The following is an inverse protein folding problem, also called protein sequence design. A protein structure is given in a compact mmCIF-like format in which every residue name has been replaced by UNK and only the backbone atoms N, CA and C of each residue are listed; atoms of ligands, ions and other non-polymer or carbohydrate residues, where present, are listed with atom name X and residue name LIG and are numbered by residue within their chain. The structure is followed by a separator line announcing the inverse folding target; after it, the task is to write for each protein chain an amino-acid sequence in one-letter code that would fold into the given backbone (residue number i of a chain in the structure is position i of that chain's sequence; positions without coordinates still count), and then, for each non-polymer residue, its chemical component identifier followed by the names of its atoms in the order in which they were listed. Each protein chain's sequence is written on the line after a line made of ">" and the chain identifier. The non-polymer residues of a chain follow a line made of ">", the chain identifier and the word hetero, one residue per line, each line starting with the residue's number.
data_IF_391702020893
#
_entry.id   IF_391702020893
#
_cell.length_a   1.000
_cell.length_b   1.000
_cell.length_c   1.000
_cell.angle_alpha   90.00
_cell.angle_beta   90.00
_cell.angle_gamma   90.00
#
_symmetry.space_group_name_H-M   'P 1'
#
loop_
_entity.id
_entity.type
_entity.pdbx_description
1 polymer ?
#
# COMPACT_ATOMS: atom_id res chain seq x y z
N UNK A 1 -26.84 8.67 -7.38
CA UNK A 1 -26.57 6.79 -7.35
C UNK A 1 -26.18 6.77 -8.43
N UNK A 2 -24.68 6.19 -8.25
CA UNK A 2 -23.62 5.69 -9.98
C UNK A 2 -24.39 4.94 -10.51
N UNK A 3 -24.28 4.52 -11.85
CA UNK A 3 -24.99 3.58 -12.50
C UNK A 3 -24.78 2.40 -12.50
N UNK A 4 -23.40 2.50 -12.04
CA UNK A 4 -23.01 1.00 -11.39
C UNK A 4 -23.43 0.13 -10.22
N UNK A 5 -23.75 0.75 -8.93
CA UNK A 5 -25.03 0.82 -8.14
C UNK A 5 -26.20 0.28 -8.39
N UNK A 6 -26.41 0.89 -9.63
CA UNK A 6 -28.12 0.69 -10.29
C UNK A 6 -28.11 -0.72 -11.09
N UNK A 7 -27.29 -1.05 -11.40
CA UNK A 7 -27.19 -2.23 -12.77
C UNK A 7 -27.46 -3.39 -11.98
N UNK A 8 -28.04 -4.10 -12.69
CA UNK A 8 -28.51 -5.65 -12.01
C UNK A 8 -27.78 -6.16 -11.66
N UNK A 9 -27.46 -7.21 -10.05
CA UNK A 9 -27.15 -8.09 -9.80
C UNK A 9 -26.47 -9.30 -10.75
N UNK A 10 -25.45 -9.93 -10.25
CA UNK A 10 -25.11 -11.39 -10.67
C UNK A 10 -25.32 -12.28 -9.76
N UNK A 11 -24.87 -13.74 -9.68
CA UNK A 11 -24.61 -14.47 -8.70
C UNK A 11 -23.78 -14.26 -7.54
N UNK A 12 -22.67 -13.79 -8.30
CA UNK A 12 -21.20 -13.67 -7.61
C UNK A 12 -21.69 -11.91 -6.44
N UNK A 13 -22.40 -11.23 -7.06
CA UNK A 13 -23.30 -9.75 -6.28
C UNK A 13 -23.78 -10.59 -4.97
N UNK A 14 -24.82 -11.32 -5.30
CA UNK A 14 -25.55 -11.68 -3.92
C UNK A 14 -24.59 -12.53 -3.24
N UNK A 15 -24.00 -13.31 -3.66
CA UNK A 15 -22.69 -14.31 -2.71
C UNK A 15 -22.14 -13.08 -1.77
N UNK A 16 -21.55 -12.34 -2.32
CA UNK A 16 -20.63 -11.36 -1.49
C UNK A 16 -21.51 -10.82 -1.02
N UNK A 17 -22.28 -10.48 -1.08
CA UNK A 17 -23.48 -9.62 -0.05
C UNK A 17 -23.46 -10.74 1.14
N UNK A 18 -24.02 -11.45 1.08
CA UNK A 18 -24.09 -12.76 2.14
C UNK A 18 -23.14 -12.95 2.52
N UNK A 19 -21.89 -13.28 2.25
CA UNK A 19 -20.57 -12.87 2.66
C UNK A 19 -20.42 -11.96 3.80
N UNK A 20 -20.62 -10.17 3.56
CA UNK A 20 -20.27 -9.29 3.92
C UNK A 20 -21.75 -9.48 5.11
N UNK A 21 -22.67 -9.78 4.78
CA UNK A 21 -23.47 -9.61 6.25
C UNK A 21 -23.37 -10.29 7.40
N UNK A 22 -22.32 -11.70 7.32
CA UNK A 22 -21.64 -12.34 8.45
C UNK A 22 -21.16 -11.46 9.59
N UNK A 23 -21.75 -11.46 10.64
CA UNK A 23 -20.87 -10.96 12.41
C UNK A 23 -20.09 -11.12 12.22
N UNK A 24 -19.22 -11.80 11.95
CA UNK A 24 -17.96 -12.46 11.56
C UNK A 24 -17.38 -12.02 10.39
N UNK A 25 -16.91 -11.27 9.47
CA UNK A 25 -16.26 -10.77 8.44
C UNK A 25 -15.24 -12.04 8.08
N UNK A 26 -15.55 -13.11 7.22
CA UNK A 26 -14.13 -14.39 6.14
C UNK A 26 -13.53 -13.18 5.29
N UNK A 27 -12.40 -13.23 5.46
CA UNK A 27 -11.26 -13.56 4.06
C UNK A 27 -11.83 -13.93 3.33
N UNK A 28 -12.39 -13.49 1.79
CA UNK A 28 -12.00 -13.93 0.50
C UNK A 28 -11.44 -13.33 -0.61
N UNK A 29 -11.78 -13.93 -1.42
CA UNK A 29 -11.03 -13.93 -2.88
C UNK A 29 -11.88 -13.93 -3.50
N UNK A 30 -11.81 -12.70 -5.07
CA UNK A 30 -12.37 -12.89 -6.41
C UNK A 30 -11.50 -12.99 -7.18
N UNK A 31 -11.91 -14.24 -7.92
CA UNK A 31 -11.33 -14.31 -8.65
C UNK A 31 -12.06 -14.34 -10.26
N UNK A 32 -11.62 -13.52 -11.31
CA UNK A 32 -12.37 -12.69 -12.66
C UNK A 32 -11.92 -12.58 -13.73
N UNK A 33 -12.27 -13.15 -14.78
CA UNK A 33 -11.29 -12.10 -16.23
C UNK A 33 -11.36 -10.81 -16.45
N UNK A 34 -10.44 -10.70 -17.20
CA UNK A 34 -10.72 -9.05 -18.22
C UNK A 34 -11.85 -9.23 -18.11
N UNK A 35 -12.68 -7.47 -18.11
CA UNK A 35 -14.03 -7.13 -18.58
C UNK A 35 -15.05 -7.70 -17.47
N UNK A 36 -14.93 -8.44 -16.50
CA UNK A 36 -16.13 -9.30 -16.11
C UNK A 36 -16.97 -8.76 -15.04
N UNK A 37 -16.84 -7.38 -14.97
CA UNK A 37 -17.37 -6.66 -13.74
C UNK A 37 -17.04 -6.26 -12.19
N UNK A 38 -15.48 -6.80 -12.44
CA UNK A 38 -14.75 -6.13 -10.88
C UNK A 38 -15.30 -5.78 -9.88
N UNK A 39 -14.75 -4.28 -11.07
CA UNK A 39 -15.31 -3.10 -9.94
C UNK A 39 -16.20 -2.54 -9.50
N UNK A 40 -17.38 -3.12 -10.70
CA UNK A 40 -18.57 -2.86 -10.45
C UNK A 40 -19.31 -3.52 -9.32
N UNK A 41 -19.18 -4.90 -8.89
CA UNK A 41 -18.93 -5.83 -7.81
C UNK A 41 -18.53 -5.15 -6.81
N UNK A 42 -17.31 -4.66 -6.83
CA UNK A 42 -16.44 -4.03 -5.17
C UNK A 42 -17.34 -2.91 -5.36
N UNK A 43 -17.85 -2.38 -6.13
CA UNK A 43 -18.36 -0.51 -5.76
C UNK A 43 -20.03 -0.90 -5.00
N UNK A 44 -20.30 -2.27 -5.66
CA UNK A 44 -21.70 -2.60 -5.10
C UNK A 44 -21.74 -3.51 -3.75
N UNK A 45 -20.43 -3.87 -3.45
CA UNK A 45 -20.02 -4.41 -1.79
C UNK A 45 -19.88 -3.20 -0.98
N UNK A 46 -19.20 -2.42 -1.81
CA UNK A 46 -18.86 -1.07 -0.96
C UNK A 46 -19.83 0.07 -0.40
N UNK A 47 -21.02 -0.26 -1.36
CA UNK A 47 -22.07 0.55 -1.24
C UNK A 47 -23.27 -0.14 -0.30
N UNK A 48 -23.11 -1.76 -0.23
CA UNK A 48 -23.53 -2.47 0.52
C UNK A 48 -23.29 -2.29 1.95
N UNK A 49 -22.11 -2.46 2.18
CA UNK A 49 -21.48 -2.21 3.75
C UNK A 49 -21.86 -0.76 4.45
N UNK A 50 -21.84 0.45 3.50
CA UNK A 50 -22.48 1.90 3.79
C UNK A 50 -23.69 1.50 4.40
N UNK A 51 -24.88 0.83 3.34
CA UNK A 51 -25.92 1.17 4.10
C UNK A 51 -26.24 -0.03 5.17
N UNK A 52 -25.88 -1.20 5.27
CA UNK A 52 -25.91 -2.18 6.37
C UNK A 52 -24.96 -2.08 7.66
N UNK A 53 -23.95 -1.15 7.32
CA UNK A 53 -23.26 -1.17 8.94
C UNK A 53 -22.46 0.37 8.78
N UNK A 54 -23.05 1.47 7.79
CA UNK A 54 -22.91 2.80 8.27
C UNK A 54 -22.99 3.24 9.19
N UNK A 55 -23.99 2.66 10.29
CA UNK A 55 -23.99 3.56 11.36
C UNK A 55 -23.51 3.07 12.80
N UNK A 56 -23.10 1.49 12.28
CA UNK A 56 -21.91 0.96 13.32
C UNK A 56 -20.40 1.57 12.90
N UNK A 57 -19.97 1.66 11.65
CA UNK A 57 -18.33 2.59 11.37
C UNK A 57 -18.92 3.88 11.79
N UNK A 58 -19.56 4.60 11.95
CA UNK A 58 -19.89 6.17 12.42
C UNK A 58 -19.70 5.71 13.89
N UNK A 59 -20.50 4.96 14.83
CA UNK A 59 -20.38 5.01 15.95
C UNK A 59 -18.80 4.73 16.38
N UNK A 60 -18.34 3.83 15.93
CA UNK A 60 -16.83 3.66 16.58
C UNK A 60 -15.64 4.00 15.67
N UNK A 61 -15.88 5.43 15.06
CA UNK A 61 -14.75 6.03 14.35
C UNK A 61 -14.28 5.12 13.51
N UNK A 62 -14.81 3.93 12.12
CA UNK A 62 -13.96 3.09 11.85
C UNK A 62 -14.36 3.91 10.27
N UNK A 63 -13.88 3.50 9.51
CA UNK A 63 -14.00 3.13 7.90
C UNK A 63 -13.76 1.82 7.22
N UNK A 64 -13.76 1.85 5.70
CA UNK A 64 -13.26 1.28 5.24
C UNK A 64 -12.41 1.30 4.36
N UNK A 65 -11.52 0.69 3.92
CA UNK A 65 -10.42 0.65 3.56
C UNK A 65 -10.51 0.25 2.22
N UNK A 66 -10.32 1.23 1.22
CA UNK A 66 -10.53 0.32 -0.31
C UNK A 66 -8.70 0.76 -1.02
N UNK A 67 -8.56 -0.17 -1.43
CA UNK A 67 -7.18 0.00 -1.87
C UNK A 67 -6.86 -0.40 -3.32
N UNK A 68 -6.50 0.45 -4.01
CA UNK A 68 -5.96 0.28 -5.60
C UNK A 68 -4.62 0.06 -5.92
N UNK A 69 -4.35 -0.13 -6.80
CA UNK A 69 -2.84 -0.28 -7.61
C UNK A 69 -2.59 1.50 -7.87
N UNK A 70 -3.83 1.85 -8.98
CA UNK A 70 -3.54 3.23 -9.66
C UNK A 70 -4.44 4.52 -8.96
N UNK A 71 -3.79 5.45 -9.29
CA UNK A 71 -4.55 6.84 -8.68
C UNK A 71 -5.65 7.08 -9.76
N UNK A 72 -6.03 6.21 -10.76
CA UNK A 72 -7.44 6.50 -11.77
C UNK A 72 -8.43 5.67 -11.13
N UNK A 73 -7.58 4.72 -10.93
CA UNK A 73 -8.77 3.58 -10.02
C UNK A 73 -9.79 3.53 -8.86
N UNK A 74 -8.84 4.35 -8.13
CA UNK A 74 -9.09 5.11 -6.70
C UNK A 74 -9.92 6.22 -7.18
N UNK A 75 -9.88 7.16 -8.02
CA UNK A 75 -10.87 8.18 -8.17
C UNK A 75 -11.85 7.78 -8.91
N UNK A 76 -12.17 6.68 -9.39
CA UNK A 76 -12.93 6.25 -10.30
C UNK A 76 -13.92 5.82 -9.06
N UNK A 77 -13.44 4.39 -8.55
CA UNK A 77 -14.44 4.30 -7.47
C UNK A 77 -14.89 5.23 -6.26
N UNK A 78 -13.63 6.15 -5.81
CA UNK A 78 -14.65 7.20 -5.21
C UNK A 78 -15.32 8.11 -5.76
N UNK A 79 -15.97 8.75 -7.06
CA UNK A 79 -16.70 9.02 -7.35
C UNK A 79 -17.99 8.51 -7.18
N UNK A 80 -17.52 7.04 -7.89
CA UNK A 80 -18.93 6.36 -8.05
C UNK A 80 -19.39 6.12 -6.57
N UNK A 81 -18.89 6.29 -5.13
CA UNK A 81 -19.50 5.91 -4.34
C UNK A 81 -20.00 7.20 -3.71
N UNK A 82 -19.83 8.59 -4.56
CA UNK A 82 -20.37 10.02 -4.31
C UNK A 82 -19.09 10.30 -2.78
N UNK A 83 -18.04 9.83 -2.59
CA UNK A 83 -17.10 10.41 -1.62
C UNK A 83 -17.31 10.71 -0.37
N UNK A 84 -18.13 9.36 0.07
CA UNK A 84 -19.07 8.67 1.45
C UNK A 84 -17.34 8.93 2.21
N UNK A 85 -17.36 9.69 3.49
CA UNK A 85 -16.37 9.75 4.85
C UNK A 85 -16.05 8.18 5.17
N UNK A 86 -17.00 7.29 5.14
CA UNK A 86 -16.82 5.82 5.81
C UNK A 86 -15.78 4.46 4.87
N UNK A 87 -15.40 5.39 3.82
CA UNK A 87 -14.77 4.74 2.46
C UNK A 87 -13.49 5.45 2.52
N UNK A 88 -12.60 5.00 2.77
CA UNK A 88 -11.12 5.37 2.29
C UNK A 88 -10.58 4.65 1.03
N UNK A 89 -10.58 5.41 -0.30
CA UNK A 89 -10.34 4.87 -1.55
C UNK A 89 -8.92 5.49 -1.79
N UNK A 90 -7.69 4.85 -2.12
CA UNK A 90 -6.24 5.24 -2.22
C UNK A 90 -5.81 4.56 -2.73
N UNK A 91 -4.37 4.40 -3.49
CA UNK A 91 -3.59 3.78 -3.86
C UNK A 91 -2.63 2.35 -2.69
N UNK A 92 -2.45 1.95 -2.87
CA UNK A 92 -1.13 1.03 -1.51
C UNK A 92 -0.26 1.91 -1.07
N UNK A 93 0.22 2.46 -1.38
CA UNK A 93 1.13 3.74 -1.43
C UNK A 93 0.78 4.91 -0.73
N UNK A 94 -0.18 5.77 -0.90
CA UNK A 94 -1.06 6.68 -0.43
C UNK A 94 -1.25 6.20 0.76
N UNK A 95 -1.70 5.30 1.04
CA UNK A 95 -2.66 4.63 2.29
C UNK A 95 -1.67 4.21 3.10
N UNK A 96 -0.49 3.17 2.61
CA UNK A 96 0.81 2.95 3.94
C UNK A 96 1.78 4.67 4.13
N UNK A 97 1.63 5.29 3.25
CA UNK A 97 2.03 6.82 3.61
C UNK A 97 1.19 7.48 4.86
N UNK A 98 -0.20 6.99 4.69
CA UNK A 98 -0.65 7.73 5.69
C UNK A 98 -0.95 6.90 7.16
N UNK A 99 -0.78 5.73 7.04
CA UNK A 99 -0.50 5.16 8.33
C UNK A 99 0.79 5.50 8.73
N UNK A 100 1.84 5.19 8.22
CA UNK A 100 3.01 5.79 8.66
C UNK A 100 3.28 7.14 9.47
N UNK A 101 3.04 8.48 8.10
CA UNK A 101 3.28 9.84 8.67
C UNK A 101 2.84 9.80 10.03
N UNK A 102 2.44 9.52 10.92
CA UNK A 102 2.29 9.70 12.33
C UNK A 102 3.40 9.25 12.84
N UNK A 103 4.47 8.69 12.29
CA UNK A 103 5.33 7.97 13.21
C UNK A 103 7.09 8.49 12.41
N UNK A 104 7.09 9.63 12.51
CA UNK A 104 7.77 10.31 11.91
C UNK A 104 9.30 10.32 12.78
N UNK A 105 9.09 10.37 14.11
CA UNK A 105 10.60 10.28 15.09
C UNK A 105 11.05 8.62 15.01
N UNK A 106 10.10 7.54 14.60
CA UNK A 106 10.66 6.74 14.36
C UNK A 106 11.14 6.80 12.97
N UNK A 107 10.62 6.89 12.20
CA UNK A 107 10.98 7.12 10.76
C UNK A 107 12.72 7.98 11.17
N UNK A 108 12.85 8.66 11.50
CA UNK A 108 13.82 9.45 11.83
C UNK A 108 15.14 8.59 12.27
N UNK A 109 14.74 8.13 13.41
CA UNK A 109 15.63 6.68 14.23
C UNK A 109 16.09 5.69 13.55
N UNK A 110 14.74 5.10 12.67
CA UNK A 110 15.46 4.05 11.24
C UNK A 110 16.07 4.82 10.42
N UNK A 111 15.91 6.07 9.80
CA UNK A 111 17.22 6.02 8.34
C UNK A 111 18.30 6.36 9.41
N UNK A 112 18.43 6.73 10.25
CA UNK A 112 20.09 7.37 10.80
C UNK A 112 20.28 5.91 11.20
N UNK A 113 20.08 4.94 12.40
CA UNK A 113 20.02 3.58 12.21
C UNK A 113 20.94 2.89 11.18
N UNK A 114 19.80 3.27 10.13
CA UNK A 114 20.21 2.21 8.63
C UNK A 114 21.50 2.94 8.14
N UNK A 115 21.35 4.35 7.79
CA UNK A 115 22.85 4.82 7.44
C UNK A 115 23.65 4.98 8.11
N UNK A 116 23.92 4.41 9.48
CA UNK A 116 25.17 3.84 10.38
C UNK A 116 25.64 2.74 9.85
N UNK A 117 24.36 1.68 9.63
CA UNK A 117 25.00 0.06 9.36
C UNK A 117 25.20 0.14 7.99
N UNK A 118 24.96 0.72 6.68
CA UNK A 118 25.59 1.29 5.68
C UNK A 118 26.79 1.83 5.43
N UNK A 119 26.88 2.62 6.58
CA UNK A 119 28.27 3.53 6.57
C UNK A 119 29.43 2.41 6.94
N UNK A 120 29.22 1.58 7.91
CA UNK A 120 30.12 0.29 8.39
C UNK A 120 30.27 -0.50 7.45
N UNK A 121 29.35 -1.08 6.78
CA UNK A 121 29.69 -2.40 5.54
C UNK A 121 30.20 -1.76 4.54
N UNK A 122 30.06 0.08 4.17
CA UNK A 122 30.84 0.37 3.46
C UNK A 122 31.87 0.41 3.59
N UNK A 123 32.50 0.78 4.86
CA UNK A 123 34.07 0.65 5.36
C UNK A 123 34.79 -0.65 5.23
N UNK A 124 33.52 -1.58 5.48
CA UNK A 124 34.15 -3.20 6.05
C UNK A 124 34.61 -3.35 4.12
N UNK A 125 33.85 -3.08 3.43
CA UNK A 125 33.68 -3.46 2.26
C UNK A 125 34.93 -2.81 1.12
N UNK A 126 35.33 -1.39 1.54
CA UNK A 126 36.38 -0.66 1.34
C UNK A 126 37.95 -1.21 2.05
N UNK A 127 37.49 -1.88 3.54
CA UNK A 127 39.03 -2.32 3.88
C UNK A 127 39.47 -3.82 3.18
N UNK A 128 38.55 -4.65 3.18
CA UNK A 128 38.33 -6.12 2.05
C UNK A 128 39.14 -5.82 1.20
N UNK A 129 38.49 -4.74 0.09
CA UNK A 129 39.10 -3.95 -1.16
C UNK A 129 40.58 -3.92 -1.24
N UNK A 130 41.24 -3.17 -0.15
CA UNK A 130 42.77 -2.71 0.17
C UNK A 130 43.71 -4.14 0.44
N UNK A 131 42.72 -5.10 0.72
CA UNK A 131 43.51 -6.44 1.32
C UNK A 131 43.58 -7.40 -0.01
N UNK A 132 44.71 -7.54 -0.64
CA UNK A 132 45.15 -8.39 -1.42
C UNK A 132 43.88 -9.39 -2.13
N UNK A 133 42.65 -8.67 -3.19
CA UNK A 133 41.81 -9.58 -3.51
C UNK A 133 42.20 -9.99 -5.15
N UNK A 134 41.43 -10.56 -5.52
CA UNK A 134 41.90 -11.56 -7.26
C UNK A 134 41.03 -10.26 -7.94
N UNK A 135 41.45 -10.64 -9.25
CA UNK A 135 41.14 -9.30 -10.34
C UNK A 135 39.21 -9.40 -10.18
N UNK A 136 38.82 -10.27 -10.40
CA UNK A 136 37.28 -10.74 -10.47
C UNK A 136 36.67 -10.20 -9.35
N UNK A 137 36.90 -10.79 -8.00
CA UNK A 137 36.59 -10.26 -6.50
C UNK A 137 36.96 -8.42 -6.46
N UNK A 138 37.51 -8.15 -6.85
CA UNK A 138 37.93 -6.42 -7.38
C UNK A 138 36.84 -5.64 -7.79
N UNK A 139 35.97 -6.54 -9.39
CA UNK A 139 35.22 -5.75 -9.68
C UNK A 139 33.63 -5.72 -9.16
N UNK A 140 33.42 -6.93 -8.32
CA UNK A 140 32.57 -6.78 -7.37
C UNK A 140 32.13 -6.16 -6.41
N UNK A 141 32.98 -6.33 -5.16
CA UNK A 141 33.27 -5.18 -4.42
C UNK A 141 33.61 -3.88 -4.68
N UNK A 142 34.08 -3.41 -6.20
CA UNK A 142 33.77 -2.07 -6.39
C UNK A 142 32.69 -1.58 -6.70
N UNK A 143 31.82 -2.69 -7.21
CA UNK A 143 30.36 -2.48 -7.23
C UNK A 143 29.53 -2.23 -6.36
N UNK A 144 29.73 -3.28 -5.29
CA UNK A 144 29.07 -3.32 -3.97
C UNK A 144 29.32 -1.85 -2.87
N UNK A 145 30.50 -1.22 -3.01
CA UNK A 145 31.05 0.26 -2.94
C UNK A 145 30.16 1.26 -3.12
N UNK A 146 30.39 0.92 -4.34
CA UNK A 146 28.97 2.06 -5.62
C UNK A 146 27.85 2.30 -5.23
N UNK A 147 27.19 1.15 -4.93
CA UNK A 147 25.69 0.99 -4.65
C UNK A 147 25.80 1.44 -2.94
N UNK A 148 26.43 1.06 -2.22
CA UNK A 148 26.49 1.52 -0.58
C UNK A 148 26.36 2.96 -0.50
N UNK A 149 27.63 3.88 -1.67
CA UNK A 149 27.65 4.99 -1.45
C UNK A 149 26.66 5.73 -2.11
N UNK A 150 26.07 4.75 -2.88
CA UNK A 150 25.05 5.81 -3.82
C UNK A 150 23.35 5.48 -2.52
N UNK A 151 23.01 4.50 -1.76
CA UNK A 151 22.09 4.64 -1.02
C UNK A 151 22.77 5.53 0.33
N UNK A 152 24.04 5.58 0.52
CA UNK A 152 23.38 6.52 1.62
C UNK A 152 23.55 8.21 1.00
N UNK A 153 24.12 8.03 -0.23
CA UNK A 153 23.33 9.48 -0.64
C UNK A 153 22.52 10.05 -0.99
N UNK A 154 21.54 9.09 -1.06
CA UNK A 154 20.04 8.46 -1.19
C UNK A 154 19.41 9.35 0.43
N UNK A 155 19.78 8.51 1.57
CA UNK A 155 19.53 8.74 2.96
C UNK A 155 19.96 9.85 3.37
N UNK A 156 20.69 10.60 2.83
CA UNK A 156 21.94 12.03 3.34
C UNK A 156 20.55 13.08 2.69
N UNK A 157 20.15 12.94 1.03
CA UNK A 157 19.18 13.74 1.23
C UNK A 157 17.61 13.91 1.80
N UNK A 158 17.42 12.76 2.55
CA UNK A 158 15.91 12.63 2.99
C UNK A 158 15.87 13.22 4.30
N UNK A 159 17.45 13.21 5.14
CA UNK A 159 17.51 14.04 6.40
C UNK A 159 17.65 15.59 5.94
N UNK A 160 17.90 15.97 5.03
CA UNK A 160 17.52 17.75 4.77
C UNK A 160 15.77 17.86 4.74
N UNK A 161 15.04 17.31 4.67
CA UNK A 161 13.76 17.73 4.59
C UNK A 161 13.02 17.02 6.46
#
# INVERSE_FOLDING_TARGET
>A
MSHRILSPDTDSDVELRGLLDQKKLPGFTMIAGAGSGKTTSLVKALAHIIDSRGVELRATSRKVACITYTEIAAQEIADELSSTPLVHVSTIHSYLWEVVRPFQGDIRRWVESRARTLREEAISEQAAFSSRVQRKRRDETANRIQRLTQDLSRIDRVKKF
#
